data_IF_394394533014
#
_entry.id   IF_394394533014
#
_cell.length_a   1.000
_cell.length_b   1.000
_cell.length_c   1.000
_cell.angle_alpha   90.00
_cell.angle_beta   90.00
_cell.angle_gamma   90.00
#
_symmetry.space_group_name_H-M   'P 1'
#
loop_
_entity.id
_entity.type
_entity.pdbx_description
1 polymer ?
#
# COMPACT_ATOMS: atom_id res chain seq x y z
N UNK A 1 -5.26 2.75 15.90
CA UNK A 1 -5.72 3.61 15.37
C UNK A 1 -6.21 4.25 16.33
N UNK A 2 -6.12 4.78 17.43
CA UNK A 2 -6.28 5.62 18.41
C UNK A 2 -7.09 6.65 18.03
N UNK A 3 -5.75 8.32 17.33
CA UNK A 3 -5.69 8.95 16.87
C UNK A 3 -6.57 8.88 15.92
N UNK A 4 -6.57 8.49 14.83
CA UNK A 4 -8.02 8.81 13.78
C UNK A 4 -9.38 8.64 14.36
N UNK A 5 -9.48 7.46 15.04
CA UNK A 5 -10.72 7.37 15.96
C UNK A 5 -11.00 8.31 16.61
N UNK A 6 -9.98 9.05 17.40
CA UNK A 6 -10.55 10.54 18.47
C UNK A 6 -10.80 11.82 17.23
N UNK A 7 -10.11 11.53 15.82
CA UNK A 7 -10.21 12.42 15.06
C UNK A 7 -12.04 12.36 14.28
N UNK A 8 -12.45 11.78 14.77
CA UNK A 8 -13.75 11.26 13.78
C UNK A 8 -13.69 10.65 12.69
N UNK A 9 -12.41 9.95 12.28
CA UNK A 9 -12.20 9.12 11.17
C UNK A 9 -12.63 7.77 11.54
N UNK A 10 -13.45 6.93 10.77
CA UNK A 10 -13.78 5.57 10.96
C UNK A 10 -13.19 4.52 9.93
N UNK A 11 -12.43 5.03 8.66
CA UNK A 11 -11.27 4.76 7.92
C UNK A 11 -10.41 5.23 7.19
N UNK A 12 -9.25 4.80 7.24
CA UNK A 12 -8.02 4.97 6.47
C UNK A 12 -7.53 4.06 5.62
N UNK A 13 -6.74 5.11 4.26
CA UNK A 13 -5.87 4.63 3.76
C UNK A 13 -4.11 4.93 4.62
N UNK A 14 -3.47 3.50 4.52
CA UNK A 14 -2.02 3.74 5.41
C UNK A 14 -0.86 3.67 4.09
N UNK A 15 -0.35 4.42 3.62
CA UNK A 15 0.34 4.58 2.86
C UNK A 15 1.39 3.57 2.75
N UNK A 16 2.19 2.92 1.80
CA UNK A 16 2.94 1.93 1.62
C UNK A 16 4.33 1.98 2.22
N UNK A 17 5.09 3.31 2.35
CA UNK A 17 6.45 3.88 3.01
C UNK A 17 6.66 3.31 4.36
N UNK A 18 6.62 1.99 4.63
CA UNK A 18 7.12 1.22 5.85
C UNK A 18 8.09 0.76 5.93
N UNK A 19 8.33 -0.23 7.18
CA UNK A 19 9.77 -0.76 6.72
C UNK A 19 9.35 -2.57 7.13
N UNK A 20 9.12 -3.41 6.87
CA UNK A 20 9.29 -3.58 4.94
C UNK A 20 8.58 -2.34 4.32
N UNK A 21 8.27 -2.42 3.01
CA UNK A 21 7.82 -1.05 2.12
C UNK A 21 6.73 -2.00 2.04
N UNK A 22 5.31 -1.79 1.69
CA UNK A 22 4.20 -2.52 1.22
C UNK A 22 4.06 -2.99 -0.01
N UNK A 23 5.04 -3.87 -0.65
CA UNK A 23 5.35 -4.39 -1.38
C UNK A 23 4.99 -5.90 -1.97
N UNK A 24 4.38 -6.15 -1.25
CA UNK A 24 4.52 -7.67 -1.15
C UNK A 24 2.85 -8.01 -0.29
N UNK A 25 2.01 -9.53 -1.13
CA UNK A 25 0.71 -9.33 -0.30
C UNK A 25 0.74 -10.32 0.83
N UNK A 26 1.94 -10.10 1.46
CA UNK A 26 2.19 -10.54 3.37
C UNK A 26 2.18 -10.06 3.67
N UNK A 27 2.81 -8.63 3.44
CA UNK A 27 2.74 -7.45 4.27
C UNK A 27 1.64 -6.52 4.28
N UNK A 28 0.45 -6.70 2.99
CA UNK A 28 -0.88 -6.38 2.82
C UNK A 28 -1.46 -6.83 3.63
N UNK A 29 -1.52 -8.14 3.99
CA UNK A 29 -2.28 -9.04 4.88
C UNK A 29 -1.84 -8.86 6.49
N UNK A 30 -0.87 -8.65 6.79
CA UNK A 30 -0.59 -8.56 8.05
C UNK A 30 -1.08 -6.90 8.58
N UNK A 31 -1.19 -5.76 7.68
CA UNK A 31 -1.64 -4.66 8.00
C UNK A 31 -3.20 -4.61 7.86
N UNK A 32 -3.73 -5.71 7.17
CA UNK A 32 -5.22 -5.84 7.45
C UNK A 32 -5.54 -6.02 8.86
N UNK A 33 -5.06 -7.53 8.81
CA UNK A 33 -4.87 -8.57 9.97
C UNK A 33 -4.58 -7.53 11.28
N UNK A 34 -3.94 -6.66 11.72
CA UNK A 34 -3.44 -5.67 12.49
C UNK A 34 -4.83 -4.39 12.37
N UNK A 35 -5.23 -3.92 11.51
CA UNK A 35 -6.27 -3.11 11.37
C UNK A 35 -7.31 -3.89 11.85
N UNK A 36 -7.95 -5.02 12.06
CA UNK A 36 -9.12 -5.31 12.39
C UNK A 36 -9.07 -5.41 13.66
N UNK A 37 -7.53 -5.12 14.16
CA UNK A 37 -8.04 -5.67 15.78
C UNK A 37 -8.27 -3.89 16.55
N UNK A 38 -8.63 -2.77 15.79
CA UNK A 38 -8.35 -1.59 15.89
C UNK A 38 -10.08 -0.75 15.44
N UNK A 39 -10.56 -0.02 16.17
CA UNK A 39 -11.90 0.42 15.78
C UNK A 39 -12.03 1.27 14.52
N UNK A 40 -11.02 1.18 14.02
CA UNK A 40 -11.05 2.08 12.30
C UNK A 40 -10.55 1.07 11.11
N UNK A 41 -11.46 1.23 9.85
CA UNK A 41 -11.10 0.24 8.92
C UNK A 41 -10.15 0.38 8.55
N UNK A 42 -8.85 0.21 8.26
CA UNK A 42 -7.52 0.19 7.48
C UNK A 42 -7.30 -0.73 6.37
N UNK A 43 -7.04 0.57 5.50
CA UNK A 43 -6.90 -0.07 4.14
C UNK A 43 -5.33 0.23 3.42
N UNK A 44 -5.38 -0.55 3.48
CA UNK A 44 -3.41 -1.04 3.02
C UNK A 44 -3.58 0.00 1.35
N UNK A 45 -2.18 0.71 1.01
CA UNK A 45 -1.90 1.07 0.13
C UNK A 45 -0.73 0.55 -0.38
N UNK A 46 -0.31 -0.22 -1.85
CA UNK A 46 0.81 -1.53 -2.10
C UNK A 46 1.57 -0.49 -2.69
N UNK A 47 2.52 -0.62 -2.86
CA UNK A 47 3.63 0.11 -3.88
C UNK A 47 3.66 -0.11 -5.13
N UNK A 48 3.76 0.72 -6.41
CA UNK A 48 4.19 0.32 -7.59
C UNK A 48 5.26 -0.28 -7.63
N UNK A 49 6.27 -0.34 -7.45
CA UNK A 49 7.69 -0.62 -7.47
C UNK A 49 7.97 -1.55 -6.17
N UNK A 50 8.59 -2.39 -6.50
CA UNK A 50 9.74 -3.70 -5.21
C UNK A 50 10.33 -2.84 -4.64
N UNK A 51 9.91 -2.71 -3.36
CA UNK A 51 10.78 -2.27 -2.26
C UNK A 51 10.91 -0.10 -2.72
N UNK A 52 9.77 -0.27 -3.19
CA UNK A 52 9.78 1.50 -3.55
C UNK A 52 11.03 2.11 -4.34
N UNK A 53 11.74 1.45 -5.42
CA UNK A 53 12.97 1.64 -5.88
C UNK A 53 12.62 2.28 -7.36
N UNK A 54 12.01 2.34 -7.68
CA UNK A 54 11.68 2.60 -8.90
C UNK A 54 11.52 2.33 -9.95
N UNK A 55 12.47 0.89 -10.16
CA UNK A 55 12.94 0.39 -10.91
C UNK A 55 11.92 -0.77 -11.83
N UNK A 56 11.55 -1.39 -11.08
CA UNK A 56 10.65 -2.52 -11.45
C UNK A 56 9.60 -2.84 -10.56
N UNK A 57 8.13 -3.38 -11.60
CA UNK A 57 7.10 -3.16 -10.35
C UNK A 57 6.50 -4.34 -9.70
N UNK A 58 6.00 -4.19 -8.52
CA UNK A 58 6.06 -4.89 -7.66
C UNK A 58 4.63 -5.43 -7.86
N UNK A 59 4.26 -7.38 -7.20
CA UNK A 59 3.76 -7.93 -7.35
C UNK A 59 2.15 -7.75 -7.46
N UNK A 60 2.05 -6.83 -8.00
CA UNK A 60 0.11 -5.40 -7.78
C UNK A 60 -0.77 -6.57 -8.07
N UNK A 61 -0.65 -7.58 -8.45
CA UNK A 61 -1.93 -8.38 -8.68
C UNK A 61 -2.19 -9.57 -7.58
N UNK A 62 -1.19 -10.29 -7.03
CA UNK A 62 -1.01 -10.71 -5.65
C UNK A 62 -1.43 -9.16 -4.32
N UNK A 63 -1.01 -8.76 -4.72
CA UNK A 63 -1.20 -7.35 -3.34
C UNK A 63 -3.11 -6.64 -3.71
N UNK A 64 -2.92 -6.73 -4.93
CA UNK A 64 -5.02 -6.06 -5.17
C UNK A 64 -5.72 -7.35 -4.08
N UNK A 65 -5.18 -8.80 -4.62
CA UNK A 65 -6.06 -9.95 -3.77
C UNK A 65 -5.49 -10.06 -3.23
N UNK A 66 -4.49 -9.91 -2.03
CA UNK A 66 -4.43 -9.39 -0.84
C UNK A 66 -4.98 -8.39 0.08
N UNK A 67 -5.91 -7.42 -0.62
CA UNK A 67 -6.48 -6.60 -0.08
C UNK A 67 -5.87 -5.09 -0.08
N UNK A 68 -5.15 -5.04 -0.69
CA UNK A 68 -4.16 -3.18 -1.10
C UNK A 68 -5.48 -2.68 -2.56
N UNK A 69 -5.66 -1.58 -1.58
CA UNK A 69 -7.04 -0.53 -2.35
C UNK A 69 -6.78 0.07 -3.23
N UNK A 70 -5.08 0.80 -3.38
CA UNK A 70 -4.76 1.46 -4.15
C UNK A 70 -3.06 1.47 -4.38
N UNK A 71 -2.17 1.69 -5.18
CA UNK A 71 -1.10 1.50 -5.43
C UNK A 71 -0.19 3.33 -5.51
N UNK A 72 1.08 3.14 -4.84
CA UNK A 72 1.80 4.59 -4.42
C UNK A 72 3.22 4.03 -4.12
N UNK A 73 4.08 5.08 -4.67
CA UNK A 73 5.40 5.08 -4.16
C UNK A 73 6.10 6.11 -3.33
N UNK A 74 4.67 6.72 -2.49
CA UNK A 74 4.62 7.30 -1.65
C UNK A 74 5.94 7.82 -1.00
N UNK A 75 6.76 9.03 -0.93
CA UNK A 75 7.82 9.35 -0.23
C UNK A 75 9.13 9.28 -1.72
N UNK A 76 8.92 8.13 -2.60
CA UNK A 76 9.98 7.91 -3.63
C UNK A 76 9.10 8.00 -4.99
N UNK A 77 9.66 9.06 -5.73
CA UNK A 77 8.58 9.19 -6.97
C UNK A 77 8.93 8.33 -8.44
N UNK A 78 8.47 7.46 -9.07
CA UNK A 78 8.42 6.70 -10.21
C UNK A 78 8.99 7.57 -11.32
N UNK A 79 10.06 7.34 -11.29
CA UNK A 79 10.82 8.52 -12.62
C UNK A 79 10.71 7.69 -13.64
N UNK A 80 10.68 6.64 -13.77
CA UNK A 80 10.53 6.21 -15.27
C UNK A 80 9.04 5.99 -15.65
N UNK A 81 8.96 6.88 -16.92
CA UNK A 81 7.37 6.69 -17.47
C UNK A 81 7.13 5.62 -18.00
N UNK A 82 7.87 4.43 -18.55
CA UNK A 82 7.25 2.83 -18.79
C UNK A 82 7.24 2.53 -17.64
N UNK A 83 7.79 2.48 -16.49
CA UNK A 83 7.52 2.16 -15.03
C UNK A 83 5.70 2.24 -14.42
N UNK A 84 5.75 3.52 -14.99
CA UNK A 84 4.36 4.25 -14.52
C UNK A 84 3.37 4.11 -15.37
N UNK A 85 3.71 4.00 -16.45
CA UNK A 85 2.78 3.68 -17.98
C UNK A 85 2.38 2.57 -17.81
N UNK A 86 3.18 0.83 -17.16
CA UNK A 86 2.74 -0.42 -16.98
C UNK A 86 2.16 -0.33 -16.06
N UNK A 87 2.30 0.11 -15.06
CA UNK A 87 1.60 0.15 -14.03
C UNK A 87 0.55 0.49 -13.79
N UNK A 88 0.06 1.60 -14.20
CA UNK A 88 -1.64 1.98 -14.88
C UNK A 88 -2.30 1.08 -15.75
N UNK A 89 -1.56 0.13 -16.80
CA UNK A 89 -1.97 -0.96 -17.94
C UNK A 89 -2.53 -2.12 -17.02
N UNK A 90 -1.71 -2.41 -15.70
CA UNK A 90 -2.23 -3.76 -14.95
C UNK A 90 -3.21 -3.74 -13.91
#
# INVERSE_FOLDING_TARGET
>A
CAAAAFGGFTAVACMPNTKPATHTRDVVEYIIKKGNETPVDVHPIGCVTKDRAGKSIAEMGDMKDGGAVAFSDDGDPVYDSQVMRVALEY
#
